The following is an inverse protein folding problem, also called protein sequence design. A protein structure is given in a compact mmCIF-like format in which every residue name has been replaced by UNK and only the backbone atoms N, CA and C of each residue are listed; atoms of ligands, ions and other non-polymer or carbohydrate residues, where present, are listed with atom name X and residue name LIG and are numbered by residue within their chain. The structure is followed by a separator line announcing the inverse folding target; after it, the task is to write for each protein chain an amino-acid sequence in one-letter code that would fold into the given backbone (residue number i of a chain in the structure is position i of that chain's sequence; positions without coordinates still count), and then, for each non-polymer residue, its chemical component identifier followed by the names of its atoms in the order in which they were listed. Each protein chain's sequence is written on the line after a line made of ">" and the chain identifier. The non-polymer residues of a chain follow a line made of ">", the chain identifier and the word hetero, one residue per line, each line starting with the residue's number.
data_IF_414859256316
#
_entry.id   IF_414859256316
#
_cell.length_a   1.000
_cell.length_b   1.000
_cell.length_c   1.000
_cell.angle_alpha   90.00
_cell.angle_beta   90.00
_cell.angle_gamma   90.00
#
_symmetry.space_group_name_H-M   'P 1'
#
loop_
_entity.id
_entity.type
_entity.pdbx_description
1 polymer ?
#
# COMPACT_ATOMS: atom_id res chain seq x y z
N UNK A 1 -4.74 1.33 -5.32
CA UNK A 1 -5.39 1.04 -3.85
C UNK A 1 -6.41 1.45 -2.60
N UNK A 2 -7.35 0.67 -1.83
CA UNK A 2 -7.89 1.16 -1.15
C UNK A 2 -7.85 0.91 0.09
N UNK A 3 -7.93 1.09 0.82
CA UNK A 3 -7.50 1.59 2.28
C UNK A 3 -8.75 2.14 3.19
N UNK A 4 -9.80 1.32 3.83
CA UNK A 4 -11.02 0.95 4.39
C UNK A 4 -10.81 0.94 5.86
N UNK A 5 -11.63 0.85 6.42
CA UNK A 5 -12.03 0.88 7.80
C UNK A 5 -12.69 -0.94 7.95
N UNK A 6 -12.82 -1.30 9.05
CA UNK A 6 -13.31 -2.42 9.02
C UNK A 6 -15.10 -1.96 8.55
N UNK A 7 -15.57 -1.11 9.13
CA UNK A 7 -16.72 -0.64 9.25
C UNK A 7 -17.59 -0.54 7.40
N UNK A 8 -16.49 -0.32 6.95
CA UNK A 8 -16.96 0.19 5.14
C UNK A 8 -16.14 -0.58 4.14
N UNK A 9 -14.99 -1.76 4.26
CA UNK A 9 -14.88 -2.31 3.62
C UNK A 9 -15.47 -3.15 2.47
N UNK A 10 -16.73 -3.71 2.68
CA UNK A 10 -17.32 -4.39 2.00
C UNK A 10 -18.25 -3.58 0.40
N UNK A 11 -17.91 -2.26 1.04
CA UNK A 11 -18.52 -1.24 -0.12
C UNK A 11 -17.68 -1.30 -1.36
N UNK A 12 -16.06 -1.89 -0.85
CA UNK A 12 -15.27 -1.87 -2.04
C UNK A 12 -14.60 -3.38 -2.24
N UNK A 13 -15.72 -4.27 -2.22
CA UNK A 13 -15.54 -5.36 -3.00
C UNK A 13 -15.61 -6.38 -4.13
N UNK A 14 -16.46 -5.29 -4.58
CA UNK A 14 -16.79 -5.64 -6.25
C UNK A 14 -16.20 -4.95 -6.94
N UNK A 15 -15.31 -3.47 -6.70
CA UNK A 15 -14.41 -3.36 -7.28
C UNK A 15 -12.84 -3.86 -7.29
N UNK A 16 -13.05 -4.01 -6.31
CA UNK A 16 -11.36 -5.33 -5.80
C UNK A 16 -11.72 -6.52 -6.65
N UNK A 17 -12.75 -6.92 -6.60
CA UNK A 17 -12.96 -8.55 -7.29
C UNK A 17 -12.78 -7.89 -8.31
N UNK A 18 -13.38 -6.74 -9.57
CA UNK A 18 -13.69 -6.60 -10.51
C UNK A 18 -12.35 -6.09 -11.55
N UNK A 19 -11.83 -5.41 -10.69
CA UNK A 19 -10.22 -4.86 -10.89
C UNK A 19 -9.08 -6.31 -10.94
N UNK A 20 -9.28 -7.01 -10.10
CA UNK A 20 -8.04 -7.91 -9.79
C UNK A 20 -8.55 -9.13 -10.44
N UNK A 21 -9.77 -9.52 -11.22
CA UNK A 21 -9.86 -10.43 -12.14
C UNK A 21 -9.93 -10.02 -13.72
N UNK A 22 -9.30 -8.85 -13.44
CA UNK A 22 -9.16 -8.15 -14.89
C UNK A 22 -7.48 -7.87 -15.05
N UNK A 23 -6.93 -8.18 -13.99
CA UNK A 23 -5.15 -8.11 -13.86
C UNK A 23 -5.04 -6.81 -13.73
N UNK A 24 -5.57 -5.88 -12.65
CA UNK A 24 -5.56 -4.62 -12.63
C UNK A 24 -5.27 -4.51 -11.65
N UNK A 25 -3.71 -3.47 -11.11
CA UNK A 25 -2.94 -3.51 -10.13
C UNK A 25 -3.67 -2.60 -9.03
N UNK A 26 -4.20 -3.54 -8.00
CA UNK A 26 -5.12 -3.22 -6.90
C UNK A 26 -5.11 -4.10 -5.66
N UNK A 27 -5.03 -3.41 -4.53
CA UNK A 27 -4.89 -3.94 -3.48
C UNK A 27 -5.92 -3.13 -2.35
N UNK A 28 -6.86 -3.97 -1.19
CA UNK A 28 -7.82 -3.31 -0.16
C UNK A 28 -6.33 -3.84 0.74
N UNK A 29 -6.62 -2.61 2.03
CA UNK A 29 -5.99 -2.84 3.13
C UNK A 29 -7.05 -2.25 4.35
N UNK A 30 -7.95 -3.36 4.91
CA UNK A 30 -8.55 -2.89 6.18
C UNK A 30 -7.95 -2.66 7.29
N UNK A 31 -8.44 -2.03 8.22
CA UNK A 31 -8.27 -1.09 9.51
C UNK A 31 -8.99 -1.94 10.71
N UNK A 32 -8.60 -2.24 11.44
CA UNK A 32 -10.03 -2.87 12.43
C UNK A 32 -10.42 -1.92 13.52
N UNK A 33 -11.37 -1.62 13.63
CA UNK A 33 -11.94 -0.76 15.09
C UNK A 33 -12.06 0.61 14.27
N UNK A 34 -12.23 0.59 13.24
CA UNK A 34 -12.28 2.29 12.51
C UNK A 34 -13.22 2.60 11.64
N UNK A 35 -13.93 3.95 11.13
CA UNK A 35 -14.74 4.15 10.84
C UNK A 35 -14.44 4.97 9.78
N UNK A 36 -15.62 5.51 8.63
CA UNK A 36 -15.10 6.57 7.66
C UNK A 36 -14.05 7.45 7.73
N UNK A 37 -13.85 8.09 9.33
CA UNK A 37 -12.84 8.84 9.06
C UNK A 37 -11.96 8.09 10.22
N UNK A 38 -10.47 7.88 9.81
CA UNK A 38 -9.32 7.33 10.87
C UNK A 38 -8.94 7.83 11.63
N UNK A 39 -9.22 7.57 13.22
CA UNK A 39 -9.68 8.60 14.49
C UNK A 39 -8.33 7.85 15.14
N UNK A 40 -7.90 6.44 14.89
CA UNK A 40 -6.42 6.06 15.48
C UNK A 40 -5.39 6.66 14.48
N UNK A 41 -4.21 7.29 16.05
CA UNK A 41 -3.26 7.90 14.76
C UNK A 41 -2.13 6.81 14.41
N UNK A 42 -1.85 5.97 14.61
CA UNK A 42 -0.98 4.72 14.51
C UNK A 42 -2.03 4.46 12.93
N UNK A 43 -3.13 3.80 12.87
CA UNK A 43 -3.82 3.85 11.48
C UNK A 43 -3.43 4.68 10.35
N UNK A 44 -3.38 6.23 11.03
CA UNK A 44 -3.22 7.23 10.21
C UNK A 44 -1.83 7.45 9.55
N UNK A 45 -0.99 6.83 10.34
CA UNK A 45 -0.11 7.13 10.06
C UNK A 45 1.11 5.85 9.44
N UNK A 46 0.11 4.92 9.13
CA UNK A 46 0.64 3.87 8.42
C UNK A 46 -0.09 3.97 7.04
N UNK A 47 -1.46 4.58 7.41
CA UNK A 47 -1.95 4.79 5.80
C UNK A 47 -1.73 6.15 5.55
N UNK A 48 -0.64 6.69 5.64
CA UNK A 48 0.05 7.95 5.00
C UNK A 48 1.42 7.12 4.62
N UNK A 49 2.45 6.28 5.50
CA UNK A 49 3.42 5.61 4.79
C UNK A 49 2.97 5.15 3.74
N UNK A 50 2.42 4.16 3.50
CA UNK A 50 1.89 3.16 2.91
C UNK A 50 1.26 4.13 1.26
N UNK A 51 0.26 5.02 1.47
CA UNK A 51 0.23 5.87 0.34
C UNK A 51 1.82 6.20 -0.55
N UNK A 52 2.73 6.79 0.00
CA UNK A 52 3.82 7.45 -0.06
C UNK A 52 4.79 6.36 -0.94
N UNK A 53 4.95 5.62 -0.05
CA UNK A 53 5.58 4.05 -0.71
C UNK A 53 4.48 3.62 -1.79
N UNK A 54 3.33 3.76 -1.81
CA UNK A 54 2.80 3.41 -3.47
C UNK A 54 2.89 4.07 -3.97
N UNK A 55 3.43 5.47 -4.45
CA UNK A 55 3.25 6.07 -5.02
C UNK A 55 5.02 6.10 -5.16
N UNK A 56 5.78 6.35 -4.65
CA UNK A 56 6.87 6.24 -4.89
C UNK A 56 7.44 4.90 -5.58
N UNK A 57 6.75 3.66 -5.49
CA UNK A 57 7.08 2.32 -6.15
C UNK A 57 6.81 2.92 -7.54
N UNK A 58 5.43 2.63 -7.59
CA UNK A 58 4.88 3.33 -9.12
C UNK A 58 5.13 4.29 -9.90
N UNK A 59 5.40 5.36 -9.37
CA UNK A 59 5.59 6.54 -10.11
C UNK A 59 7.23 6.75 -10.13
N UNK A 60 7.77 6.26 -9.19
CA UNK A 60 9.38 7.03 -9.55
C UNK A 60 10.18 5.68 -9.12
N UNK A 61 9.68 4.25 -9.13
CA UNK A 61 10.37 3.57 -9.45
C UNK A 61 11.43 3.23 -7.88
N UNK A 62 10.97 3.42 -6.68
CA UNK A 62 11.35 3.67 -5.22
C UNK A 62 10.94 2.94 -4.24
N UNK A 63 11.55 2.25 -3.42
CA UNK A 63 11.24 1.42 -2.42
C UNK A 63 11.58 1.99 -0.75
N UNK A 64 11.35 1.50 0.30
CA UNK A 64 12.18 1.32 1.42
C UNK A 64 12.33 -0.09 1.69
N UNK A 65 14.02 0.23 1.97
CA UNK A 65 14.65 -1.18 2.39
C UNK A 65 14.40 -1.76 3.57
N UNK A 66 13.41 -1.09 4.55
CA UNK A 66 13.20 -1.54 5.73
C UNK A 66 12.56 -3.24 5.39
N UNK A 67 13.63 -4.05 6.09
CA UNK A 67 13.00 -5.79 5.92
C UNK A 67 11.27 -5.58 6.27
N UNK A 68 10.69 -4.70 6.84
CA UNK A 68 9.52 -5.01 7.52
C UNK A 68 8.65 -4.64 6.22
N UNK A 69 9.33 -4.84 5.30
CA UNK A 69 8.23 -3.53 3.96
C UNK A 69 8.69 -4.86 2.91
N UNK A 70 9.14 -5.47 3.38
CA UNK A 70 9.73 -6.83 1.98
C UNK A 70 8.34 -7.14 1.42
N UNK A 71 7.54 -7.78 2.17
CA UNK A 71 6.36 -8.46 2.32
C UNK A 71 5.35 -7.76 1.38
N UNK A 72 5.55 -6.45 1.54
CA UNK A 72 4.19 -5.36 0.71
C UNK A 72 4.66 -5.50 -0.62
N UNK A 73 6.30 -4.60 -1.15
CA UNK A 73 6.96 -4.82 -2.13
C UNK A 73 6.75 -6.45 -3.21
N UNK A 74 7.04 -7.16 -2.68
CA UNK A 74 6.47 -8.49 -3.47
C UNK A 74 5.11 -8.58 -4.02
N UNK A 75 4.31 -7.93 -3.23
CA UNK A 75 2.95 -8.53 -3.41
C UNK A 75 2.74 -6.99 -4.58
N UNK A 76 3.26 -6.00 -4.46
CA UNK A 76 3.05 -4.91 -5.55
C UNK A 76 3.90 -5.24 -6.52
N UNK A 77 5.08 -5.97 -6.84
CA UNK A 77 6.09 -6.53 -7.89
C UNK A 77 5.41 -7.55 -8.59
N UNK A 78 4.35 -8.35 -7.92
CA UNK A 78 3.73 -9.41 -8.89
C UNK A 78 2.52 -8.34 -9.33
N UNK A 79 1.94 -7.54 -9.53
CA UNK A 79 0.60 -6.70 -9.94
C UNK A 79 1.09 -6.47 -11.92
N UNK A 80 0.31 -6.66 -12.60
CA UNK A 80 0.71 -5.77 -14.15
C UNK A 80 1.18 -4.69 -14.08
N UNK A 81 1.96 -4.42 -14.39
CA UNK A 81 2.42 -2.72 -15.14
C UNK A 81 3.22 -2.57 -13.68
N UNK A 82 3.72 -3.40 -12.87
CA UNK A 82 4.84 -3.31 -12.11
C UNK A 82 6.06 -2.42 -12.46
N UNK A 83 6.80 -1.56 -12.08
CA UNK A 83 8.37 -1.13 -12.70
C UNK A 83 9.11 -2.72 -12.44
N UNK A 84 9.42 -2.83 -13.26
CA UNK A 84 11.05 -4.09 -13.58
C UNK A 84 11.91 -4.09 -11.74
N UNK A 85 12.42 -5.00 -11.13
CA UNK A 85 12.98 -5.23 -10.22
C UNK A 85 14.28 -4.35 -10.98
N UNK A 86 14.72 -4.32 -11.79
CA UNK A 86 16.13 -3.65 -12.08
C UNK A 86 16.14 -2.20 -11.88
N UNK A 87 15.02 -1.69 -12.35
CA UNK A 87 14.38 -0.24 -11.80
C UNK A 87 14.52 0.12 -11.00
N UNK A 88 14.00 -0.64 -9.69
CA UNK A 88 13.68 -0.38 -8.17
C UNK A 88 14.93 0.49 -7.45
N UNK A 89 14.94 1.89 -7.30
CA UNK A 89 15.57 1.59 -6.02
C UNK A 89 14.92 1.92 -4.51
N UNK A 90 16.22 1.30 -3.88
CA UNK A 90 16.15 1.11 -2.48
C UNK A 90 16.31 3.17 -1.91
N UNK A 91 15.56 3.49 -0.84
CA UNK A 91 15.78 4.21 0.04
C UNK A 91 15.35 3.99 1.06
N UNK A 92 17.01 4.12 2.28
CA UNK A 92 16.74 4.17 3.18
C UNK A 92 15.70 5.22 4.07
N UNK A 93 14.84 5.33 4.75
CA UNK A 93 13.78 6.47 5.56
C UNK A 93 15.34 6.96 6.43
N UNK A 94 15.30 7.97 6.37
CA UNK A 94 16.71 8.43 7.65
C UNK A 94 16.21 7.98 9.21
N UNK A 95 16.39 6.88 9.44
CA UNK A 95 16.22 6.71 11.39
C UNK A 95 15.17 8.16 12.24
N UNK A 96 14.04 7.89 12.10
CA UNK A 96 13.12 8.89 13.21
C UNK A 96 13.99 9.07 14.07
N UNK A 97 14.78 10.27 13.77
CA UNK A 97 15.67 10.72 15.24
C UNK A 97 15.12 10.47 16.64
N UNK A 98 15.51 10.49 18.11
CA UNK A 98 15.51 10.11 18.95
C UNK A 98 14.25 11.10 19.49
#
# INVERSE_FOLDING_TARGET
>A
MIQAGDSEYEGSLDVVETFSHNNKAIELYVFPDESHVKWQSSHRLAMYERVVEWFEFWLMGRLNCNPSREAQYARWSAMEGAPPTRDLRCHAEPLAGP
#
